data_IF_246853429930
#
_entry.id   IF_246853429930
#
_cell.length_a   1.000
_cell.length_b   1.000
_cell.length_c   1.000
_cell.angle_alpha   90.00
_cell.angle_beta   90.00
_cell.angle_gamma   90.00
#
_symmetry.space_group_name_H-M   'P 1'
#
loop_
_entity.id
_entity.type
_entity.pdbx_description
1 polymer ?
#
# COMPACT_ATOMS: atom_id res chain seq x y z
N UNK A 1 11.59 17.12 -19.43
CA UNK A 1 10.54 15.88 -20.73
C UNK A 1 10.57 14.99 -19.08
N UNK A 2 9.56 14.89 -18.52
CA UNK A 2 8.73 13.99 -17.68
C UNK A 2 8.81 12.87 -18.62
N UNK A 3 9.70 11.80 -18.48
CA UNK A 3 9.00 10.39 -19.18
C UNK A 3 7.77 9.80 -19.00
N UNK A 4 7.61 8.95 -19.60
CA UNK A 4 6.14 7.97 -19.57
C UNK A 4 5.20 7.91 -18.58
N UNK A 5 4.44 8.03 -17.98
CA UNK A 5 3.69 6.64 -17.25
C UNK A 5 3.65 5.40 -17.61
N UNK A 6 4.44 4.74 -16.87
CA UNK A 6 4.61 3.17 -17.11
C UNK A 6 3.43 2.04 -17.23
N UNK A 7 2.11 2.73 -17.01
CA UNK A 7 1.32 1.87 -17.39
C UNK A 7 0.49 2.60 -18.17
N UNK A 8 -0.16 1.55 -19.46
CA UNK A 8 -1.03 1.83 -19.85
C UNK A 8 -2.06 2.41 -20.19
N UNK A 9 -2.32 3.88 -20.80
CA UNK A 9 -4.21 4.51 -19.88
C UNK A 9 -5.12 3.74 -20.70
N UNK A 10 -5.64 2.94 -19.36
CA UNK A 10 -7.03 2.56 -20.02
C UNK A 10 -7.54 3.60 -20.24
N UNK A 11 -8.35 3.70 -21.79
CA UNK A 11 -9.94 4.04 -22.32
C UNK A 11 -10.99 4.01 -21.15
N UNK A 12 -11.99 5.49 -21.45
CA UNK A 12 -13.05 5.89 -20.73
C UNK A 12 -14.18 4.28 -21.09
N UNK A 13 -13.95 4.17 -22.18
CA UNK A 13 -15.14 3.15 -22.67
C UNK A 13 -14.47 1.40 -21.91
N UNK A 14 -13.41 0.98 -21.74
CA UNK A 14 -12.89 -0.03 -20.97
C UNK A 14 -12.91 0.11 -19.47
N UNK A 15 -13.17 1.31 -18.66
CA UNK A 15 -12.97 1.82 -17.27
C UNK A 15 -14.99 1.41 -17.04
N UNK A 16 -15.68 1.92 -18.52
CA UNK A 16 -17.11 1.84 -17.99
C UNK A 16 -17.37 0.70 -18.59
N UNK A 17 -17.14 -0.18 -19.09
CA UNK A 17 -17.53 -1.87 -19.35
C UNK A 17 -17.04 -2.28 -18.28
N UNK A 18 -15.96 -2.27 -17.60
CA UNK A 18 -15.54 -2.90 -16.39
C UNK A 18 -16.74 -2.29 -15.14
N UNK A 19 -16.75 -1.19 -15.03
CA UNK A 19 -17.60 -0.67 -14.06
C UNK A 19 -18.72 -1.10 -14.52
N UNK A 20 -19.49 -1.49 -15.93
CA UNK A 20 -20.95 -2.26 -15.97
C UNK A 20 -20.75 -3.06 -15.50
N UNK A 21 -19.70 -3.75 -15.68
CA UNK A 21 -19.66 -5.26 -15.11
C UNK A 21 -19.73 -5.65 -13.55
N UNK A 22 -19.33 -4.64 -13.13
CA UNK A 22 -18.66 -4.75 -11.06
C UNK A 22 -20.16 -4.45 -10.34
N UNK A 23 -21.03 -3.41 -10.91
CA UNK A 23 -22.03 -2.48 -10.36
C UNK A 23 -23.58 -3.51 -10.51
N UNK A 24 -23.23 -4.44 -12.15
CA UNK A 24 -24.08 -4.98 -12.43
C UNK A 24 -25.26 -4.32 -12.71
N UNK A 25 -25.06 -2.99 -13.32
CA UNK A 25 -26.25 -2.07 -13.91
C UNK A 25 -26.03 -2.15 -15.87
N UNK A 26 -27.42 -2.00 -16.06
CA UNK A 26 -27.74 -2.16 -17.45
C UNK A 26 -26.99 -0.42 -17.76
N UNK A 27 -26.99 -0.79 -19.28
CA UNK A 27 -26.57 1.05 -20.29
C UNK A 27 -27.71 1.69 -19.60
N UNK A 28 -28.65 1.34 -19.41
CA UNK A 28 -29.61 2.61 -19.19
C UNK A 28 -29.24 3.37 -17.74
N UNK A 29 -29.35 2.26 -16.90
CA UNK A 29 -28.89 2.94 -15.57
C UNK A 29 -27.75 3.14 -15.51
N UNK A 30 -26.61 3.21 -16.70
CA UNK A 30 -25.64 3.76 -16.59
C UNK A 30 -25.51 5.21 -17.52
N UNK A 31 -26.95 4.90 -17.94
CA UNK A 31 -26.82 6.45 -18.89
C UNK A 31 -27.08 7.79 -18.22
N UNK A 32 -27.90 7.65 -16.82
CA UNK A 32 -27.80 8.58 -16.17
C UNK A 32 -26.20 8.92 -15.09
N UNK A 33 -25.56 8.24 -15.32
CA UNK A 33 -24.27 8.38 -14.68
C UNK A 33 -23.38 8.68 -16.17
N UNK A 34 -23.30 8.17 -17.77
CA UNK A 34 -23.26 8.74 -18.99
C UNK A 34 -23.05 10.26 -19.48
N UNK A 35 -24.86 10.44 -18.96
CA UNK A 35 -25.11 12.21 -18.97
C UNK A 35 -23.97 12.65 -18.68
N UNK A 36 -23.24 12.67 -17.45
CA UNK A 36 -22.01 13.19 -16.67
C UNK A 36 -21.01 12.96 -17.35
N UNK A 37 -20.80 11.82 -17.33
CA UNK A 37 -19.35 10.83 -17.92
C UNK A 37 -18.93 11.08 -19.42
N UNK A 38 -19.35 11.45 -20.19
CA UNK A 38 -18.83 11.66 -21.74
C UNK A 38 -18.18 12.90 -21.80
N UNK A 39 -18.72 13.56 -21.25
CA UNK A 39 -17.88 15.11 -20.33
C UNK A 39 -17.40 15.04 -19.53
N UNK A 40 -17.64 14.21 -18.68
CA UNK A 40 -17.21 13.79 -17.55
C UNK A 40 -16.15 13.12 -17.28
N UNK A 41 -15.50 12.21 -18.22
CA UNK A 41 -14.52 11.27 -18.15
C UNK A 41 -13.21 12.08 -18.70
N UNK A 42 -13.31 13.04 -18.91
CA UNK A 42 -12.35 14.37 -19.70
C UNK A 42 -12.49 15.14 -17.94
N UNK A 43 -13.58 15.15 -17.79
CA UNK A 43 -13.70 16.04 -15.87
C UNK A 43 -13.63 14.63 -14.80
N UNK A 44 -13.40 13.25 -15.39
CA UNK A 44 -13.55 11.90 -14.55
C UNK A 44 -11.95 12.24 -13.77
N UNK A 45 -11.21 12.54 -14.73
CA UNK A 45 -9.93 12.88 -14.40
C UNK A 45 -9.51 14.52 -13.82
N UNK A 46 -10.55 15.44 -14.08
CA UNK A 46 -10.41 16.60 -13.70
C UNK A 46 -11.58 17.28 -13.01
N UNK A 47 -12.39 16.28 -12.25
CA UNK A 47 -12.83 16.42 -10.79
C UNK A 47 -14.08 15.72 -10.54
N UNK A 48 -12.98 14.32 -10.09
CA UNK A 48 -13.14 12.96 -9.16
C UNK A 48 -14.43 12.75 -8.72
N UNK A 49 -14.81 11.65 -9.06
CA UNK A 49 -16.43 11.03 -8.29
C UNK A 49 -15.96 10.96 -7.23
N UNK A 50 -16.92 11.45 -6.37
CA UNK A 50 -16.98 11.16 -5.23
C UNK A 50 -17.53 10.20 -5.07
N UNK A 51 -17.11 8.56 -4.81
CA UNK A 51 -17.20 7.50 -4.45
C UNK A 51 -17.21 7.26 -2.57
N UNK A 52 -17.63 8.28 -2.15
CA UNK A 52 -17.39 7.77 -0.58
C UNK A 52 -18.50 6.98 -0.19
N UNK A 53 -18.43 5.95 0.73
CA UNK A 53 -19.58 4.84 1.18
C UNK A 53 -19.91 3.93 -0.32
N UNK A 54 -19.18 3.96 -0.65
CA UNK A 54 -19.98 2.95 -2.24
C UNK A 54 -19.32 1.71 -1.58
N UNK A 55 -20.47 0.77 -1.61
CA UNK A 55 -19.74 -0.53 -1.42
C UNK A 55 -19.78 -1.38 -2.74
N UNK A 56 -18.51 -2.10 -3.07
CA UNK A 56 -17.66 -2.66 -3.77
C UNK A 56 -16.68 -4.26 -3.03
N UNK A 57 -16.93 -4.52 -2.18
CA UNK A 57 -16.80 -5.78 -1.30
C UNK A 57 -17.04 -6.97 -2.62
N UNK A 58 -15.85 -7.47 -2.53
CA UNK A 58 -15.93 -8.77 -3.48
C UNK A 58 -15.92 -8.20 -5.09
N UNK A 59 -15.67 -7.20 -5.24
CA UNK A 59 -15.76 -7.17 -6.92
C UNK A 59 -14.15 -7.47 -7.45
N UNK A 60 -14.08 -7.09 -8.77
CA UNK A 60 -12.73 -7.29 -9.16
C UNK A 60 -12.23 -5.87 -9.81
N UNK A 61 -11.46 -5.17 -9.43
CA UNK A 61 -10.73 -3.86 -9.53
C UNK A 61 -9.79 -3.80 -9.89
N UNK A 62 -9.13 -5.09 -10.83
CA UNK A 62 -7.76 -5.20 -11.12
C UNK A 62 -7.24 -3.84 -11.91
N UNK A 63 -6.04 -3.95 -12.14
CA UNK A 63 -5.67 -2.89 -12.63
C UNK A 63 -5.86 -1.85 -13.10
N UNK A 64 -7.18 -1.25 -12.44
CA UNK A 64 -8.10 0.27 -12.71
C UNK A 64 -6.78 0.87 -12.15
N UNK A 65 -7.14 2.45 -13.46
CA UNK A 65 -6.62 3.62 -12.76
C UNK A 65 -7.85 4.58 -11.98
N UNK A 66 -7.46 4.32 -10.55
CA UNK A 66 -8.28 4.84 -9.86
C UNK A 66 -7.29 6.62 -8.86
N UNK A 67 -6.21 6.83 -9.66
CA UNK A 67 -6.00 8.02 -9.32
C UNK A 67 -6.68 8.88 -8.67
N UNK A 68 -6.45 9.60 -7.87
CA UNK A 68 -7.61 10.63 -7.16
C UNK A 68 -8.42 10.25 -6.16
N UNK A 69 -9.18 9.26 -6.39
CA UNK A 69 -10.45 8.63 -5.77
C UNK A 69 -11.03 9.09 -5.19
N UNK A 70 -12.04 9.35 -4.63
CA UNK A 70 -12.40 9.57 -3.09
C UNK A 70 -13.28 8.63 -3.03
N UNK A 71 -12.75 7.43 -1.95
CA UNK A 71 -13.34 6.01 -1.69
C UNK A 71 -13.39 6.43 -0.02
N UNK A 72 -13.44 7.29 0.46
CA UNK A 72 -13.95 7.69 2.15
C UNK A 72 -14.61 6.94 2.65
N UNK A 73 -14.77 6.34 3.82
CA UNK A 73 -15.65 5.47 4.25
C UNK A 73 -16.57 4.06 3.36
N UNK A 74 -15.72 3.67 2.27
CA UNK A 74 -15.99 2.59 1.68
C UNK A 74 -15.69 1.46 2.10
N UNK A 75 -16.04 0.49 1.54
CA UNK A 75 -16.27 -0.72 1.43
C UNK A 75 -16.15 -1.62 0.17
N UNK A 76 -14.85 -1.74 0.32
CA UNK A 76 -13.89 -3.01 -0.14
C UNK A 76 -13.44 -4.05 0.11
N UNK A 77 -13.84 -4.64 0.83
CA UNK A 77 -13.19 -5.91 1.29
C UNK A 77 -13.47 -6.81 0.46
N UNK A 78 -12.46 -8.39 1.18
CA UNK A 78 -12.40 -9.15 0.04
C UNK A 78 -12.52 -8.45 -1.62
N UNK A 79 -12.20 -7.50 -2.03
CA UNK A 79 -12.27 -7.71 -3.21
C UNK A 79 -11.07 -7.91 -3.94
N UNK A 80 -10.47 -7.64 -5.58
CA UNK A 80 -9.56 -8.54 -6.38
C UNK A 80 -8.78 -7.01 -6.59
N UNK A 81 -7.51 -6.00 -5.96
CA UNK A 81 -7.54 -4.94 -6.43
C UNK A 81 -6.14 -4.87 -7.11
N UNK A 82 -5.33 -6.21 -7.47
CA UNK A 82 -4.29 -6.46 -7.69
C UNK A 82 -3.46 -5.55 -8.78
N UNK A 83 -2.31 -4.61 -8.86
CA UNK A 83 -1.69 -3.78 -9.62
C UNK A 83 -2.80 -2.36 -9.78
N UNK A 84 -3.94 -2.00 -8.79
CA UNK A 84 -4.73 -0.64 -8.84
C UNK A 84 -3.87 0.27 -8.67
N UNK A 85 -3.91 1.49 -9.06
CA UNK A 85 -3.28 2.62 -9.72
C UNK A 85 -4.18 3.49 -8.28
N UNK A 86 -4.32 4.20 -6.96
CA UNK A 86 -4.62 4.74 -5.98
C UNK A 86 -3.77 5.87 -5.56
N UNK A 87 -2.97 6.42 -6.35
CA UNK A 87 -1.95 7.49 -6.33
C UNK A 87 -3.03 8.25 -6.03
N UNK A 88 -2.21 9.42 -4.70
CA UNK A 88 -3.49 10.60 -4.07
C UNK A 88 -4.67 10.61 -4.02
N UNK A 89 -5.15 9.31 -3.61
CA UNK A 89 -6.38 8.41 -3.53
C UNK A 89 -7.06 8.79 -1.90
N UNK A 90 -7.54 9.43 -1.87
CA UNK A 90 -8.51 9.77 -0.60
C UNK A 90 -9.34 8.25 0.02
N UNK A 91 -8.96 7.69 1.06
CA UNK A 91 -8.96 6.07 1.29
C UNK A 91 -9.37 6.25 2.96
N UNK A 92 -9.65 7.65 3.32
CA UNK A 92 -9.74 7.92 4.71
C UNK A 92 -11.14 6.49 5.37
N UNK A 93 -11.13 5.69 6.40
CA UNK A 93 -11.74 4.67 7.26
C UNK A 93 -12.16 3.77 5.73
N UNK A 94 -11.77 3.49 4.83
CA UNK A 94 -11.63 2.80 3.99
C UNK A 94 -11.66 1.11 4.17
N UNK A 95 -12.78 0.08 4.32
CA UNK A 95 -12.39 -1.08 4.74
C UNK A 95 -12.08 -1.81 3.08
N UNK A 96 -10.71 -2.20 3.64
CA UNK A 96 -9.51 -3.08 2.63
C UNK A 96 -9.89 -4.47 3.18
N UNK A 97 -10.35 -4.66 4.14
CA UNK A 97 -10.11 -6.37 5.42
C UNK A 97 -10.15 -7.33 3.88
N UNK A 98 -9.35 -7.95 4.27
CA UNK A 98 -8.90 -9.57 3.16
C UNK A 98 -8.78 -8.99 1.98
N UNK A 99 -8.65 -7.55 1.49
CA UNK A 99 -8.38 -7.40 0.08
C UNK A 99 -7.25 -7.65 -0.41
N UNK A 100 -7.20 -8.30 -1.66
CA UNK A 100 -5.72 -8.61 -2.25
C UNK A 100 -5.27 -7.28 -3.02
N UNK A 101 -4.39 -6.86 -2.66
CA UNK A 101 -3.40 -5.23 -3.14
C UNK A 101 -2.26 -5.70 -3.76
N UNK A 102 -2.24 -6.74 -4.10
CA UNK A 102 -0.88 -7.11 -4.60
C UNK A 102 -0.42 -6.37 -5.67
N UNK A 103 0.63 -5.57 -5.57
CA UNK A 103 1.51 -4.71 -6.61
C UNK A 103 1.17 -3.65 -6.73
N UNK A 104 -0.27 -2.99 -6.10
CA UNK A 104 -0.74 -1.96 -6.22
C UNK A 104 0.11 -0.75 -5.95
N UNK A 105 -0.38 0.35 -6.67
CA UNK A 105 0.26 2.09 -6.34
C UNK A 105 -0.47 2.72 -5.30
N UNK A 106 0.08 3.74 -4.19
CA UNK A 106 -0.71 4.08 -3.36
C UNK A 106 -0.02 5.35 -2.61
N UNK A 107 0.71 5.54 -3.72
CA UNK A 107 1.72 6.88 -3.43
C UNK A 107 0.98 8.09 -3.13
N UNK A 108 1.44 8.76 -1.94
CA UNK A 108 0.72 9.65 -1.40
C UNK A 108 -0.50 10.06 -1.25
N UNK A 109 -1.21 8.12 -0.95
CA UNK A 109 -3.03 8.04 -0.77
C UNK A 109 -3.16 8.55 0.79
N UNK A 110 -3.97 8.54 1.19
CA UNK A 110 -4.67 8.78 2.21
C UNK A 110 -5.25 8.10 3.04
N UNK A 111 -5.22 6.80 3.77
CA UNK A 111 -5.74 5.69 4.24
C UNK A 111 -5.42 5.94 6.05
N UNK A 112 -6.10 7.19 6.46
CA UNK A 112 -6.36 7.14 7.84
C UNK A 112 -7.65 6.61 8.29
N UNK A 113 -7.14 5.98 9.15
CA UNK A 113 -8.29 5.12 10.29
C UNK A 113 -9.08 3.50 9.06
N UNK A 114 -7.95 3.20 8.08
CA UNK A 114 -8.39 2.29 6.71
C UNK A 114 -8.24 1.01 7.55
N UNK A 115 -9.49 0.03 7.23
CA UNK A 115 -9.12 -1.02 8.03
C UNK A 115 -8.49 -1.92 7.23
N UNK A 116 -7.33 -2.47 7.06
CA UNK A 116 -6.71 -3.64 5.76
C UNK A 116 -6.18 -4.41 6.88
N UNK A 117 -7.23 -5.11 7.92
CA UNK A 117 -7.47 -6.47 8.47
C UNK A 117 -7.34 -7.59 7.39
N UNK A 118 -6.22 -8.33 7.48
CA UNK A 118 -5.87 -9.57 6.94
C UNK A 118 -5.64 -9.72 4.96
N UNK A 119 -5.37 -8.05 4.81
CA UNK A 119 -5.14 -7.64 3.74
C UNK A 119 -3.96 -8.12 2.80
N UNK A 120 -3.72 -8.28 1.60
CA UNK A 120 -2.59 -8.78 0.78
C UNK A 120 -1.74 -7.21 0.10
N UNK A 121 -0.81 -6.93 0.75
CA UNK A 121 0.01 -5.49 0.38
C UNK A 121 1.10 -6.43 -0.23
N UNK A 122 1.29 -7.18 -0.30
CA UNK A 122 2.74 -7.47 -1.29
C UNK A 122 3.34 -6.40 -2.37
N UNK A 123 4.75 -6.32 -2.78
CA UNK A 123 4.91 -5.18 -3.03
C UNK A 123 4.16 -4.19 -3.92
N UNK A 124 3.46 -3.36 -2.66
CA UNK A 124 2.65 -2.51 -2.61
C UNK A 124 3.70 -1.12 -2.89
N UNK A 125 3.65 -0.09 -3.65
CA UNK A 125 4.44 1.01 -2.86
C UNK A 125 3.38 1.86 -2.34
N UNK A 126 3.95 2.33 -0.59
CA UNK A 126 2.88 2.89 0.41
C UNK A 126 4.14 4.78 0.20
N UNK A 127 4.58 4.66 -0.57
CA UNK A 127 5.49 5.82 -0.57
C UNK A 127 4.99 7.28 -0.41
N UNK A 128 5.37 7.68 0.74
CA UNK A 128 4.64 9.39 1.08
C UNK A 128 2.98 9.03 1.75
N UNK A 129 2.85 7.66 1.96
CA UNK A 129 0.92 7.61 2.34
C UNK A 129 1.01 7.91 3.66
N UNK A 130 -0.07 8.94 3.85
CA UNK A 130 -0.59 8.48 5.14
C UNK A 130 -1.63 7.59 5.94
N UNK A 131 -0.83 7.14 7.01
CA UNK A 131 -1.46 5.65 7.66
C UNK A 131 -1.85 5.79 8.93
N UNK A 132 -2.00 6.56 9.40
CA UNK A 132 -2.43 7.54 10.85
C UNK A 132 -3.66 6.44 11.63
N UNK A 133 -3.39 5.79 12.64
CA UNK A 133 -4.81 4.72 12.91
C UNK A 133 -4.82 3.59 11.95
N UNK A 134 -4.37 3.08 11.06
CA UNK A 134 -4.31 2.18 10.04
C UNK A 134 -4.74 1.00 10.65
N UNK A 135 -5.40 0.03 10.63
CA UNK A 135 -5.33 -1.42 10.94
C UNK A 135 -4.87 -2.25 10.02
N UNK A 136 -3.66 -2.87 10.17
CA UNK A 136 -2.87 -3.83 9.15
C UNK A 136 -2.91 -5.34 9.83
N UNK A 137 -3.64 -5.42 11.48
CA UNK A 137 -3.56 -6.57 11.78
C UNK A 137 -3.40 -7.86 11.27
N UNK A 138 -2.37 -9.02 11.11
CA UNK A 138 -2.17 -9.96 10.55
C UNK A 138 -1.77 -9.93 8.98
N UNK A 139 -1.96 -8.82 8.68
CA UNK A 139 -1.89 -8.20 7.08
C UNK A 139 -0.62 -8.74 6.25
N UNK A 140 -0.50 -8.96 5.30
CA UNK A 140 1.10 -9.49 4.35
C UNK A 140 1.02 -8.75 3.41
N UNK A 141 2.43 -8.08 4.05
CA UNK A 141 2.70 -6.84 3.25
C UNK A 141 4.33 -7.11 2.62
N UNK A 142 4.76 -8.34 2.89
CA UNK A 142 6.26 -8.82 2.50
C UNK A 142 6.34 -8.82 1.44
N UNK A 143 7.75 -8.82 1.20
CA UNK A 143 8.18 -9.08 -0.70
C UNK A 143 8.09 -7.74 -1.03
N UNK A 144 8.94 -7.01 -0.55
CA UNK A 144 9.43 -5.15 -1.12
C UNK A 144 8.18 -4.04 -1.37
N UNK A 145 7.34 -3.99 -0.50
CA UNK A 145 6.35 -2.89 -0.38
C UNK A 145 7.50 -2.15 0.29
N UNK A 146 7.01 -0.98 -0.12
CA UNK A 146 7.69 0.47 0.04
C UNK A 146 6.81 1.73 0.97
N UNK A 147 7.29 1.57 2.45
CA UNK A 147 7.07 2.75 3.13
C UNK A 147 7.90 3.82 3.36
N UNK A 148 8.57 3.79 2.23
CA UNK A 148 9.57 5.81 2.04
C UNK A 148 8.56 7.25 2.46
N UNK A 149 9.44 7.42 3.52
CA UNK A 149 8.22 8.70 4.09
C UNK A 149 6.97 8.68 4.30
N UNK A 150 6.34 7.27 4.56
CA UNK A 150 4.92 7.16 4.99
C UNK A 150 4.77 7.86 6.58
N UNK A 151 3.48 7.81 6.62
CA UNK A 151 3.16 8.17 8.60
C UNK A 151 1.65 7.02 9.05
N UNK A 152 2.90 5.87 9.55
CA UNK A 152 2.22 4.89 9.95
C UNK A 152 1.92 4.91 11.72
N UNK A 153 1.87 6.79 12.16
CA UNK A 153 1.42 7.04 13.41
C UNK A 153 0.30 6.23 13.97
N UNK A 154 0.29 5.56 15.35
CA UNK A 154 -0.84 4.46 15.62
C UNK A 154 -1.46 3.55 15.11
N UNK A 155 -0.63 3.00 14.55
CA UNK A 155 -1.36 2.29 13.21
C UNK A 155 -1.14 0.93 13.85
N UNK A 156 -1.75 0.23 13.43
CA UNK A 156 -1.78 -1.45 14.23
C UNK A 156 -1.39 -2.19 13.34
N UNK A 157 -0.15 -2.62 13.21
CA UNK A 157 0.59 -3.77 12.56
C UNK A 157 0.57 -5.18 13.37
N UNK A 158 0.35 -5.22 13.80
CA UNK A 158 -0.07 -6.41 15.13
C UNK A 158 0.37 -7.93 14.23
N UNK A 159 1.20 -8.61 14.44
CA UNK A 159 1.30 -9.83 13.57
C UNK A 159 1.02 -9.58 12.24
N UNK A 160 1.56 -8.37 11.69
CA UNK A 160 1.91 -8.41 9.95
C UNK A 160 3.32 -8.86 9.84
N UNK A 161 3.11 -9.30 8.49
CA UNK A 161 4.78 -9.67 7.88
C UNK A 161 4.77 -8.62 7.38
N UNK A 162 5.72 -7.95 7.40
CA UNK A 162 6.83 -6.54 7.07
C UNK A 162 7.64 -6.97 6.01
N UNK A 163 8.29 -8.46 5.90
CA UNK A 163 9.52 -8.94 5.65
C UNK A 163 9.93 -8.48 4.32
N UNK A 164 11.19 -7.89 4.24
CA UNK A 164 11.74 -6.88 3.10
C UNK A 164 10.66 -5.81 2.69
N UNK A 165 10.18 -5.33 3.81
CA UNK A 165 9.55 -3.71 3.45
C UNK A 165 11.08 -2.88 3.43
N UNK A 166 10.47 -1.84 3.17
CA UNK A 166 11.61 -0.51 3.01
C UNK A 166 11.03 0.61 3.93
N UNK A 167 11.61 1.36 4.86
CA UNK A 167 11.05 2.42 5.85
C UNK A 167 11.97 3.59 5.80
N UNK A 168 13.00 3.92 4.94
CA UNK A 168 13.29 5.04 5.18
C UNK A 168 12.43 5.80 5.07
N UNK A 169 12.73 7.18 6.38
CA UNK A 169 12.06 8.29 6.70
C UNK A 169 10.31 7.65 7.24
N UNK A 170 9.96 6.34 7.20
CA UNK A 170 8.85 6.37 7.93
C UNK A 170 8.25 6.54 9.50
N UNK A 171 7.56 6.98 9.82
CA UNK A 171 6.83 7.86 11.09
C UNK A 171 6.29 6.33 11.22
N UNK A 172 6.96 5.85 12.55
CA UNK A 172 6.47 4.67 13.49
C UNK A 172 5.57 4.85 15.00
N UNK A 173 5.84 6.53 15.25
CA UNK A 173 5.13 6.59 16.47
C UNK A 173 3.84 6.33 16.95
N UNK A 174 4.03 5.86 18.36
CA UNK A 174 2.56 4.78 18.47
C UNK A 174 2.11 3.35 17.93
N UNK A 175 2.92 3.34 16.91
CA UNK A 175 2.56 2.03 16.26
C UNK A 175 2.76 0.93 17.02
N UNK A 176 1.85 -0.31 16.59
CA UNK A 176 1.71 -1.15 17.34
C UNK A 176 2.55 -2.59 16.34
N UNK A 177 3.48 -3.06 16.46
CA UNK A 177 4.60 -4.05 15.76
C UNK A 177 4.72 -5.10 16.69
N UNK A 178 3.69 -5.61 17.40
CA UNK A 178 4.11 -6.94 18.17
C UNK A 178 3.94 -8.19 17.70
N UNK A 179 4.47 -8.91 17.78
CA UNK A 179 4.55 -10.26 16.91
C UNK A 179 4.60 -9.78 15.67
N UNK A 180 5.19 -8.44 15.02
CA UNK A 180 5.61 -8.40 13.63
C UNK A 180 6.80 -8.97 12.90
N UNK A 181 6.64 -9.65 11.81
CA UNK A 181 7.99 -10.16 11.26
C UNK A 181 8.77 -8.91 10.39
N UNK A 182 9.85 -8.26 10.26
CA UNK A 182 10.22 -7.43 9.79
C UNK A 182 12.02 -7.47 9.48
N UNK A 183 11.77 -8.77 9.40
CA UNK A 183 13.00 -9.83 9.34
C UNK A 183 13.73 -9.44 7.99
N UNK A 184 14.60 -8.96 7.37
CA UNK A 184 14.93 -8.28 6.17
C UNK A 184 14.42 -6.90 5.55
N UNK A 185 13.84 -6.55 6.49
CA UNK A 185 13.36 -5.16 5.61
C UNK A 185 14.55 -4.10 6.04
N UNK A 186 14.64 -2.72 5.16
CA UNK A 186 15.66 -2.28 4.55
C UNK A 186 15.40 -0.62 5.77
N UNK A 187 16.44 -0.27 5.85
CA UNK A 187 16.47 1.19 6.30
C UNK A 187 15.63 1.46 7.69
N UNK A 188 15.25 0.77 8.27
CA UNK A 188 14.88 0.96 9.96
C UNK A 188 16.00 1.34 10.84
N UNK A 189 15.39 2.41 11.72
CA UNK A 189 16.20 2.92 12.78
C UNK A 189 15.94 2.66 13.74
N UNK A 190 17.17 3.05 14.71
CA UNK A 190 16.62 2.79 16.37
C UNK A 190 15.62 3.72 16.63
N UNK A 191 15.51 4.90 16.07
CA UNK A 191 14.60 5.90 17.13
C UNK A 191 13.21 5.29 16.47
N UNK A 192 13.04 4.71 14.84
CA UNK A 192 11.71 4.32 14.68
C UNK A 192 11.00 3.21 15.45
N UNK A 193 12.08 1.86 15.90
CA UNK A 193 11.99 1.19 16.56
C UNK A 193 11.40 1.67 18.20
N UNK A 194 11.99 2.48 19.14
CA UNK A 194 11.57 3.30 20.38
C UNK A 194 10.76 4.02 20.38
N UNK A 195 10.36 4.27 18.89
CA UNK A 195 8.76 5.07 19.19
C UNK A 195 7.67 3.96 18.82
N UNK A 196 8.04 2.92 18.23
CA UNK A 196 6.85 2.13 18.32
C UNK A 196 6.54 0.95 19.70
N UNK A 197 5.59 0.16 19.97
CA UNK A 197 5.45 -0.94 20.48
C UNK A 197 5.88 -2.06 19.89
N UNK A 198 6.82 -2.85 20.99
CA UNK A 198 7.23 -3.86 20.13
C UNK A 198 7.52 -5.07 21.11
N UNK A 199 7.18 -6.85 20.93
CA UNK A 199 7.57 -7.24 21.95
C UNK A 199 8.44 -8.95 21.79
N UNK A 200 8.49 -9.80 22.42
CA UNK A 200 9.83 -10.87 22.13
C UNK A 200 9.26 -11.65 20.89
N UNK A 201 7.95 -11.49 20.30
CA UNK A 201 7.32 -12.17 19.06
C UNK A 201 7.90 -11.30 18.03
N UNK A 202 7.67 -9.86 17.82
CA UNK A 202 8.36 -9.22 16.70
C UNK A 202 9.97 -9.46 16.51
N UNK A 203 10.22 -9.45 15.16
CA UNK A 203 11.40 -9.85 14.30
C UNK A 203 11.74 -8.80 13.59
N UNK A 204 13.17 -8.74 13.75
CA UNK A 204 13.86 -7.63 13.28
C UNK A 204 14.75 -7.93 12.29
N UNK A 205 15.30 -7.28 11.09
CA UNK A 205 16.34 -7.22 10.45
C UNK A 205 17.87 -7.90 10.77
N UNK A 206 18.72 -8.43 10.07
CA UNK A 206 19.83 -9.14 11.30
C UNK A 206 20.72 -8.02 11.58
N UNK A 207 20.83 -6.90 10.65
CA UNK A 207 21.27 -5.74 11.66
C UNK A 207 21.28 -5.01 12.87
N UNK A 208 19.75 -5.41 13.23
CA UNK A 208 19.21 -4.73 14.50
C UNK A 208 18.86 -6.05 15.26
N UNK A 209 19.44 -5.72 16.49
CA UNK A 209 19.85 -6.58 17.98
C UNK A 209 19.04 -6.04 19.10
N UNK A 210 17.98 -6.70 19.36
CA UNK A 210 17.08 -6.43 20.12
C UNK A 210 17.23 -7.24 21.46
N UNK A 211 18.09 -6.84 22.62
CA UNK A 211 18.86 -7.66 24.08
C UNK A 211 17.12 -6.97 25.10
N UNK A 212 16.62 -7.87 25.16
CA UNK A 212 15.43 -7.71 26.13
C UNK A 212 16.03 -7.92 27.65
N UNK A 213 15.75 -6.98 28.78
CA UNK A 213 15.99 -6.62 29.78
C UNK A 213 14.84 -7.07 30.90
N UNK A 214 13.86 -6.62 30.44
CA UNK A 214 12.75 -7.84 30.85
C UNK A 214 11.59 -7.96 30.08
N UNK A 215 10.18 -8.08 30.45
CA UNK A 215 8.93 -7.98 29.31
C UNK A 215 8.68 -6.88 28.65
N UNK A 216 9.12 -5.76 29.46
CA UNK A 216 8.71 -4.28 28.04
C UNK A 216 9.92 -3.62 27.87
N UNK A 217 11.32 -3.69 28.71
CA UNK A 217 11.82 -3.64 28.51
C UNK A 217 13.42 -3.86 27.94
N UNK A 218 14.29 -3.36 27.02
CA UNK A 218 15.24 -3.71 25.91
C UNK A 218 16.04 -2.47 25.85
N UNK A 219 17.30 -3.03 25.10
CA UNK A 219 18.40 -2.41 24.54
C UNK A 219 18.44 -2.71 23.24
N UNK A 220 18.92 -1.77 22.15
CA UNK A 220 19.13 -1.95 20.59
C UNK A 220 20.50 -1.76 20.40
N UNK A 221 21.25 -2.33 19.67
CA UNK A 221 22.27 -2.02 18.76
C UNK A 221 22.41 -3.02 17.54
N UNK A 222 23.14 -1.80 17.45
CA UNK A 222 23.21 -2.13 15.55
C UNK A 222 24.20 -2.88 15.24
N UNK A 223 24.19 -4.37 14.02
CA UNK A 223 25.54 -5.01 13.54
C UNK A 223 26.04 -4.49 12.22
N UNK A 224 27.07 -3.38 12.29
CA UNK A 224 27.52 -2.65 11.26
C UNK A 224 27.73 -4.21 9.94
N UNK A 225 28.14 -4.85 10.91
CA UNK A 225 29.25 -6.21 9.65
C UNK A 225 27.84 -7.34 8.98
N UNK A 226 26.51 -6.92 9.76
CA UNK A 226 25.37 -7.54 9.03
C UNK A 226 25.24 -7.22 7.99
N UNK A 227 25.48 -8.64 6.66
CA UNK A 227 25.39 -7.92 4.94
C UNK A 227 23.83 -7.28 4.91
N UNK A 228 24.28 -6.29 4.57
CA UNK A 228 23.37 -5.44 4.32
C UNK A 228 22.42 -6.13 2.78
N UNK A 229 20.92 -6.10 2.59
CA UNK A 229 20.06 -6.93 1.81
C UNK A 229 20.91 -6.37 0.42
N UNK A 230 21.13 -5.45 0.28
CA UNK A 230 21.77 -4.49 -0.56
C UNK A 230 22.78 -5.51 -1.49
N UNK A 231 23.49 -5.91 -0.75
CA UNK A 231 24.52 -7.18 -1.22
C UNK A 231 24.36 -8.89 -1.81
N UNK A 232 22.76 -8.86 -1.41
CA UNK A 232 22.25 -9.92 -2.73
C UNK A 232 21.63 -9.50 -3.73
N UNK A 233 21.65 -8.67 -3.92
CA UNK A 233 20.68 -8.07 -5.01
C UNK A 233 21.17 -7.16 -6.70
N UNK A 234 22.44 -7.43 -6.71
CA UNK A 234 22.58 -6.78 -8.13
C UNK A 234 21.77 -7.99 -9.21
N UNK A 235 20.49 -7.21 -9.26
CA UNK A 235 20.29 -8.31 -10.51
C UNK A 235 21.63 -8.11 -11.91
N UNK A 236 22.07 -9.35 -12.54
CA UNK A 236 22.40 -8.74 -13.23
C UNK A 236 22.74 -8.08 -14.51
N UNK A 237 23.60 -6.57 -13.98
CA UNK A 237 23.27 -5.43 -15.33
C UNK A 237 23.43 -6.35 -16.47
N UNK A 238 22.70 -6.80 -17.24
CA UNK A 238 22.63 -7.43 -18.68
C UNK A 238 23.33 -6.56 -19.31
N UNK A 239 24.85 -7.02 -20.14
CA UNK A 239 25.25 -5.90 -21.01
C UNK A 239 24.26 -5.10 -22.45
N UNK A 240 24.57 -3.95 -22.44
CA UNK A 240 23.74 -3.37 -23.47
C UNK A 240 23.90 -4.33 -24.39
N UNK A 241 22.35 -4.24 -24.75
CA UNK A 241 22.43 -4.61 -25.89
C UNK A 241 23.13 -4.09 -27.38
N UNK A 242 23.67 -5.10 -28.10
CA UNK A 242 24.72 -4.43 -29.00
C UNK A 242 24.26 -4.67 -30.36
N UNK A 243 22.74 -4.43 -30.52
CA UNK A 243 22.17 -4.24 -31.79
C UNK A 243 20.43 -3.36 -31.61
N UNK A 244 20.92 -2.84 -30.32
CA UNK A 244 19.91 -1.43 -30.48
C UNK A 244 20.56 -0.44 -31.18
N UNK A 245 19.57 -0.07 -32.96
CA UNK A 245 20.06 1.08 -33.41
C UNK A 245 18.71 1.96 -33.14
#
# INVERSE_FOLDING_TARGET
MFDKDPYPSMSADELLMQLKSILNKTEEEMIHLKAESIRGLVRWRAKLPDMSGITLSKSDLCALDLTYVDFTDSDLSEALMIGVNLTEADLVRTNFKKTNLGGSNFYSADLTDANLLEANLAKTDLTEATLQGANFENADIGHGSDFSYADLTDANLKNANLRAGKFPGTTLTGANLTGADLSLSENLTVEQIKSATIDKATRFPSYIIIKWTSDTDYDIQIDYNAESPETKGTFPIEPPDPFAS
#
